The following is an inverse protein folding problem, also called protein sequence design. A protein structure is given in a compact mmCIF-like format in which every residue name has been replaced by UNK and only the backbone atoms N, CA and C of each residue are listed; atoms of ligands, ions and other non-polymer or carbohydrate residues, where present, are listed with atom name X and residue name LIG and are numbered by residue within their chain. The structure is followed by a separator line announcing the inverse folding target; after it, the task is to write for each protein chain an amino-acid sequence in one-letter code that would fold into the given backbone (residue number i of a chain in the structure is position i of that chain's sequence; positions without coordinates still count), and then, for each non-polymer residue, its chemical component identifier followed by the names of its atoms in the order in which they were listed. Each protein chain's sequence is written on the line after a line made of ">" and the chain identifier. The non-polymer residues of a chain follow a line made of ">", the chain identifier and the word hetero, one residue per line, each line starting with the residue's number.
data_IF_167550545415
#
_entry.id   IF_167550545415
#
_cell.length_a   1.000
_cell.length_b   1.000
_cell.length_c   1.000
_cell.angle_alpha   90.00
_cell.angle_beta   90.00
_cell.angle_gamma   90.00
#
_symmetry.space_group_name_H-M   'P 1'
#
loop_
_entity.id
_entity.type
_entity.pdbx_description
1 polymer ?
#
# COMPACT_ATOMS: atom_id res chain seq x y z
N UNK A 1 34.25 -22.72 -33.40
CA UNK A 1 32.95 -22.18 -33.52
C UNK A 1 31.95 -21.98 -32.24
N UNK A 2 31.86 -23.31 -31.35
CA UNK A 2 31.24 -23.49 -30.16
C UNK A 2 31.90 -22.65 -28.69
N UNK A 3 33.32 -22.27 -28.55
CA UNK A 3 33.61 -21.43 -28.03
C UNK A 3 33.42 -19.89 -28.08
N UNK A 4 32.92 -19.65 -29.65
CA UNK A 4 32.08 -18.23 -30.12
C UNK A 4 31.12 -18.07 -29.90
N UNK A 5 30.38 -19.32 -29.77
CA UNK A 5 29.07 -19.19 -29.58
C UNK A 5 28.92 -18.76 -28.03
N UNK A 6 29.50 -19.92 -27.07
CA UNK A 6 29.39 -19.81 -25.61
C UNK A 6 29.83 -18.19 -25.05
N UNK A 7 31.36 -17.42 -25.76
CA UNK A 7 31.65 -16.42 -25.59
C UNK A 7 30.59 -15.24 -25.55
N UNK A 8 29.83 -15.44 -26.47
CA UNK A 8 28.86 -14.39 -27.00
C UNK A 8 27.75 -13.53 -25.60
N UNK A 9 27.43 -14.64 -25.45
CA UNK A 9 26.51 -14.40 -24.33
C UNK A 9 26.88 -14.66 -23.10
N UNK A 10 28.63 -15.25 -22.61
CA UNK A 10 29.61 -14.99 -21.65
C UNK A 10 30.01 -13.50 -21.30
N UNK A 11 29.92 -12.72 -22.44
CA UNK A 11 29.99 -11.62 -22.77
C UNK A 11 29.35 -10.82 -22.79
N UNK A 12 28.48 -10.87 -22.93
CA UNK A 12 27.02 -10.23 -22.98
C UNK A 12 26.38 -10.03 -21.19
N UNK A 13 26.71 -11.09 -20.50
CA UNK A 13 26.37 -11.06 -19.60
C UNK A 13 27.41 -10.11 -18.55
N UNK A 14 28.41 -10.22 -19.02
CA UNK A 14 29.89 -9.63 -18.18
C UNK A 14 29.78 -7.96 -18.69
N UNK A 15 29.30 -7.63 -19.83
CA UNK A 15 28.73 -6.23 -20.16
C UNK A 15 27.68 -5.83 -19.62
N UNK A 16 26.75 -6.44 -19.19
CA UNK A 16 25.51 -6.26 -18.71
C UNK A 16 26.01 -5.88 -16.79
N UNK A 17 27.18 -6.69 -16.37
CA UNK A 17 27.81 -6.56 -14.94
C UNK A 17 28.18 -5.54 -15.04
N UNK A 18 28.85 -4.63 -16.41
CA UNK A 18 29.50 -3.28 -16.28
C UNK A 18 28.67 -2.25 -15.41
N UNK A 19 29.41 -1.66 -14.34
CA UNK A 19 28.72 -0.64 -13.50
C UNK A 19 28.23 0.49 -14.29
N UNK A 20 29.01 0.87 -15.37
CA UNK A 20 28.92 2.22 -16.08
C UNK A 20 27.13 2.47 -17.44
N UNK A 21 27.33 0.53 -17.58
CA UNK A 21 26.01 0.30 -18.22
C UNK A 21 24.75 0.47 -17.27
N UNK A 22 25.03 -0.77 -15.87
CA UNK A 22 24.03 -0.60 -15.16
C UNK A 22 23.51 1.26 -14.50
N UNK A 23 24.40 1.97 -14.78
CA UNK A 23 23.70 3.30 -14.48
C UNK A 23 23.40 3.99 -15.38
N UNK A 24 23.60 3.53 -16.66
CA UNK A 24 22.70 4.27 -18.00
C UNK A 24 21.43 4.08 -18.06
N UNK A 25 21.36 2.45 -17.64
CA UNK A 25 20.13 1.90 -17.43
C UNK A 25 19.17 1.96 -16.04
N UNK A 26 19.66 2.37 -15.62
CA UNK A 26 19.26 3.10 -13.81
C UNK A 26 18.28 4.44 -14.70
N UNK A 27 19.33 5.46 -15.32
CA UNK A 27 18.92 6.91 -15.67
C UNK A 27 17.61 6.51 -16.76
N UNK A 28 17.81 5.87 -17.62
CA UNK A 28 16.81 5.84 -18.47
C UNK A 28 15.10 5.01 -17.76
N UNK A 29 15.34 4.14 -17.10
CA UNK A 29 14.69 4.01 -16.19
C UNK A 29 13.87 5.02 -15.36
N UNK A 30 14.58 5.26 -14.66
CA UNK A 30 14.10 6.73 -13.86
C UNK A 30 13.53 7.84 -14.51
N UNK A 31 14.45 7.98 -15.87
CA UNK A 31 13.12 8.71 -16.59
C UNK A 31 12.12 8.47 -17.18
N UNK A 32 12.22 7.22 -17.65
CA UNK A 32 10.66 6.47 -18.29
C UNK A 32 10.04 6.23 -16.95
N UNK A 33 9.91 6.14 -16.16
CA UNK A 33 8.91 5.66 -14.62
C UNK A 33 8.88 7.37 -14.00
N UNK A 34 9.66 8.71 -14.00
CA UNK A 34 9.21 9.91 -14.11
C UNK A 34 8.66 10.76 -14.97
N UNK A 35 8.38 10.32 -16.15
CA UNK A 35 7.63 10.73 -17.25
C UNK A 35 6.53 9.99 -17.30
N UNK A 36 6.20 8.66 -17.23
CA UNK A 36 4.70 7.74 -17.04
C UNK A 36 4.05 8.56 -15.77
N UNK A 37 4.76 8.21 -14.76
CA UNK A 37 3.91 8.81 -13.37
C UNK A 37 4.28 10.48 -12.88
N UNK A 38 4.80 11.29 -14.16
CA UNK A 38 5.09 12.44 -13.73
C UNK A 38 5.16 12.95 -12.55
N UNK A 39 6.28 12.00 -12.09
CA UNK A 39 6.56 12.51 -10.46
C UNK A 39 8.41 12.42 -10.09
N UNK A 40 8.88 13.10 -9.39
CA UNK A 40 10.01 12.97 -9.24
C UNK A 40 10.69 11.92 -8.48
N UNK A 41 11.36 10.46 -9.48
CA UNK A 41 11.59 9.26 -9.01
C UNK A 41 13.23 9.79 -8.68
N UNK A 42 13.99 9.15 -7.77
CA UNK A 42 15.53 9.44 -7.28
C UNK A 42 15.57 7.54 -7.40
N UNK A 43 16.28 6.98 -8.30
CA UNK A 43 17.21 6.31 -7.50
C UNK A 43 18.57 6.61 -7.69
N UNK A 44 18.75 5.64 -6.57
CA UNK A 44 20.41 5.92 -6.35
C UNK A 44 21.38 5.07 -6.85
N UNK A 45 21.14 3.87 -6.66
CA UNK A 45 21.61 2.75 -8.15
C UNK A 45 20.74 1.47 -8.31
N UNK A 46 20.64 1.71 -9.40
CA UNK A 46 20.01 -0.13 -9.88
C UNK A 46 20.64 -0.97 -10.01
N UNK A 47 21.19 -2.35 -9.65
CA UNK A 47 21.66 -3.39 -9.29
C UNK A 47 20.63 -4.74 -10.52
N UNK A 48 21.16 -4.91 -11.79
CA UNK A 48 20.56 -6.10 -12.43
C UNK A 48 21.19 -7.36 -11.90
N UNK A 49 20.39 -8.05 -11.16
CA UNK A 49 20.66 -9.57 -10.48
C UNK A 49 19.95 -10.13 -11.41
N UNK A 50 19.99 -10.57 -12.86
CA UNK A 50 19.59 -11.66 -13.94
C UNK A 50 18.32 -10.71 -14.47
N UNK A 51 17.70 -10.82 -15.67
CA UNK A 51 16.91 -10.58 -16.60
C UNK A 51 15.91 -9.92 -15.99
N UNK A 52 15.20 -10.21 -14.71
CA UNK A 52 13.82 -9.61 -14.64
C UNK A 52 14.07 -9.44 -12.90
N UNK A 53 15.03 -8.96 -12.83
CA UNK A 53 15.34 -8.55 -11.15
C UNK A 53 15.55 -7.02 -11.27
N UNK A 54 15.22 -6.21 -10.49
CA UNK A 54 15.49 -4.78 -10.78
C UNK A 54 15.83 -4.59 -8.61
N UNK A 55 16.73 -3.69 -8.20
CA UNK A 55 16.81 -3.27 -6.98
C UNK A 55 16.74 -1.82 -6.89
N UNK A 56 16.32 -0.91 -6.25
CA UNK A 56 16.24 0.19 -6.25
C UNK A 56 16.52 0.95 -5.35
N UNK A 57 18.08 1.72 -4.96
CA UNK A 57 18.15 2.44 -3.66
C UNK A 57 17.85 3.28 -3.62
N UNK A 58 16.88 3.83 -2.36
CA UNK A 58 16.55 5.21 -2.03
C UNK A 58 15.37 5.72 -2.90
N UNK A 59 14.68 5.10 -3.30
CA UNK A 59 13.06 5.20 -3.91
C UNK A 59 12.34 6.15 -3.57
N UNK A 60 12.51 7.27 -3.90
CA UNK A 60 11.83 8.56 -3.74
C UNK A 60 10.49 8.77 -3.96
N UNK A 61 9.24 9.38 -3.99
CA UNK A 61 8.07 9.77 -5.03
C UNK A 61 7.44 10.53 -4.04
N UNK A 62 7.58 11.74 -5.01
CA UNK A 62 7.09 12.88 -4.05
C UNK A 62 5.57 13.18 -4.66
N UNK A 63 4.39 13.76 -3.64
CA UNK A 63 3.24 14.16 -3.52
C UNK A 63 3.21 15.65 -4.85
N UNK A 64 1.95 15.72 -4.87
CA UNK A 64 1.55 17.05 -5.66
C UNK A 64 2.39 18.33 -4.91
N UNK A 65 2.51 18.37 -3.69
CA UNK A 65 3.04 19.32 -2.90
C UNK A 65 4.52 18.99 -2.46
N UNK A 66 5.21 18.59 -3.15
CA UNK A 66 6.82 18.08 -3.01
C UNK A 66 7.03 17.43 -1.49
N UNK A 67 5.88 17.09 -1.20
CA UNK A 67 6.50 16.08 0.24
C UNK A 67 6.30 14.76 0.05
N UNK A 68 7.19 13.81 0.97
CA UNK A 68 6.87 12.73 0.64
C UNK A 68 5.85 11.26 0.64
N UNK A 69 5.48 10.95 -0.31
CA UNK A 69 4.38 10.61 -0.60
C UNK A 69 5.07 8.92 -0.25
N UNK A 70 6.05 8.21 -0.89
CA UNK A 70 6.45 6.84 -0.51
C UNK A 70 8.17 7.27 -1.01
N UNK A 71 8.85 6.97 0.56
CA UNK A 71 10.23 6.78 0.48
C UNK A 71 10.51 4.83 0.58
N UNK A 72 11.65 4.38 0.36
CA UNK A 72 12.00 3.12 0.40
C UNK A 72 13.45 3.35 0.45
N UNK A 73 14.67 2.99 0.97
CA UNK A 73 15.68 3.03 1.46
C UNK A 73 16.61 1.38 0.30
N UNK A 74 15.60 1.00 0.67
CA UNK A 74 15.88 -0.27 -1.01
C UNK A 74 14.76 -1.22 -1.42
N UNK A 75 14.25 -1.14 -2.66
CA UNK A 75 12.94 -1.53 -3.01
C UNK A 75 13.84 -3.00 -4.07
N UNK A 76 13.04 -4.19 -3.91
CA UNK A 76 13.56 -4.84 -4.62
C UNK A 76 12.33 -5.33 -5.44
N UNK A 77 12.43 -4.61 -6.97
CA UNK A 77 10.94 -5.62 -7.63
C UNK A 77 12.08 -6.76 -8.19
N UNK A 78 10.95 -8.12 -8.61
CA UNK A 78 10.77 -8.82 -9.44
C UNK A 78 9.88 -9.14 -10.58
N UNK A 79 10.37 -8.68 -11.54
CA UNK A 79 8.90 -9.01 -13.20
C UNK A 79 9.10 -9.78 -13.45
N UNK A 80 7.56 -10.22 -13.95
CA UNK A 80 7.29 -11.47 -14.50
C UNK A 80 7.11 -11.31 -15.63
N UNK A 81 6.52 -9.94 -15.92
CA UNK A 81 6.48 -9.77 -17.41
C UNK A 81 6.11 -8.59 -17.87
N UNK A 82 6.53 -7.84 -18.57
CA UNK A 82 6.18 -6.45 -19.32
C UNK A 82 5.90 -6.78 -20.66
N UNK A 83 4.68 -6.38 -21.06
CA UNK A 83 4.62 -6.34 -22.64
C UNK A 83 3.94 -5.02 -22.84
N UNK A 84 4.80 -4.01 -23.03
CA UNK A 84 4.36 -2.38 -23.52
C UNK A 84 3.25 -2.28 -24.21
N UNK A 85 3.51 -3.20 -25.18
CA UNK A 85 2.69 -3.06 -26.56
C UNK A 85 1.49 -3.50 -26.63
N UNK A 86 1.07 -4.53 -25.46
CA UNK A 86 -0.17 -5.03 -24.73
C UNK A 86 -0.77 -4.06 -23.43
N UNK A 87 -0.01 -3.33 -23.15
CA UNK A 87 -0.64 -2.33 -21.93
C UNK A 87 -0.65 -3.34 -20.77
N UNK A 88 0.68 -4.63 -20.72
CA UNK A 88 0.43 -5.20 -19.62
C UNK A 88 2.28 -5.61 -18.90
N UNK A 89 1.47 -4.94 -17.60
CA UNK A 89 2.58 -5.03 -16.72
C UNK A 89 2.08 -5.93 -15.36
N UNK A 90 2.85 -6.73 -15.36
CA UNK A 90 2.93 -7.28 -14.26
C UNK A 90 4.44 -7.77 -13.39
N UNK A 91 4.25 -7.33 -12.21
CA UNK A 91 4.95 -7.24 -11.22
C UNK A 91 4.40 -8.65 -10.23
N UNK A 92 5.61 -9.85 -10.30
CA UNK A 92 5.43 -10.64 -9.28
C UNK A 92 6.00 -10.91 -7.80
N UNK A 93 7.01 -9.60 -7.42
CA UNK A 93 7.06 -9.35 -6.30
C UNK A 93 7.50 -8.37 -5.82
N UNK A 94 7.44 -7.36 -5.29
CA UNK A 94 7.92 -6.26 -4.54
C UNK A 94 8.35 -6.15 -2.92
N UNK A 95 9.22 -6.21 -2.81
CA UNK A 95 9.89 -5.77 -1.45
C UNK A 95 10.31 -4.40 -0.77
N UNK A 96 9.93 -4.09 -0.02
CA UNK A 96 9.98 -2.54 0.35
C UNK A 96 10.94 -3.01 1.60
N UNK A 97 11.96 -2.10 1.62
CA UNK A 97 12.26 -2.23 3.47
C UNK A 97 12.99 -0.42 3.74
N UNK A 98 12.52 -0.58 4.94
CA UNK A 98 12.85 0.75 5.72
C UNK A 98 11.98 1.79 5.29
N UNK A 99 10.82 1.67 4.52
CA UNK A 99 9.84 2.00 3.59
C UNK A 99 9.14 3.53 4.38
N UNK A 100 8.23 4.03 3.64
CA UNK A 100 7.44 5.06 4.35
C UNK A 100 6.61 5.81 3.50
N UNK A 101 4.92 5.19 3.67
CA UNK A 101 4.49 5.59 3.36
C UNK A 101 3.47 6.65 3.77
N UNK A 102 3.15 7.76 3.12
CA UNK A 102 2.76 9.16 3.45
C UNK A 102 1.42 9.51 3.09
N UNK A 103 0.34 9.53 4.06
CA UNK A 103 -1.17 10.19 2.81
C UNK A 103 -1.17 10.99 3.71
N UNK A 104 -1.76 12.26 3.01
CA UNK A 104 -2.20 13.28 3.20
C UNK A 104 -3.61 13.20 3.03
N UNK A 105 -4.50 13.71 3.57
CA UNK A 105 -6.32 13.57 3.34
C UNK A 105 -5.83 15.34 3.35
N UNK A 106 -6.38 16.27 2.38
CA UNK A 106 -6.89 17.81 2.08
C UNK A 106 -8.43 17.72 2.64
N UNK A 107 -8.51 19.00 3.08
CA UNK A 107 -9.72 19.57 3.59
C UNK A 107 -11.23 19.19 2.62
N UNK A 108 -10.90 19.39 1.67
CA UNK A 108 -11.40 19.42 0.57
C UNK A 108 -11.82 17.60 -0.13
N UNK A 109 -11.27 16.56 0.70
CA UNK A 109 -11.46 15.45 1.11
C UNK A 109 -11.02 14.91 -0.30
N UNK A 110 -9.41 15.33 -0.61
CA UNK A 110 -8.97 14.49 -2.02
C UNK A 110 -7.29 14.01 -0.96
N UNK A 111 -6.65 13.18 -1.30
CA UNK A 111 -5.65 12.02 -0.45
C UNK A 111 -4.96 12.66 -1.88
N UNK A 112 -3.65 12.94 -1.14
CA UNK A 112 -2.12 13.09 -1.86
C UNK A 112 -1.77 11.72 -2.93
N UNK A 113 -2.48 10.78 -2.66
CA UNK A 113 -2.47 9.51 -3.98
C UNK A 113 -3.19 9.73 -4.94
N UNK A 114 -4.28 10.99 -4.92
CA UNK A 114 -5.29 11.04 -6.24
C UNK A 114 -4.40 10.95 -7.50
N UNK A 115 -3.79 11.62 -7.82
CA UNK A 115 -3.05 11.42 -8.74
C UNK A 115 -1.99 10.32 -9.35
N UNK A 116 -1.79 9.37 -8.35
CA UNK A 116 -0.71 8.03 -8.60
C UNK A 116 -2.23 7.52 -9.56
N UNK A 117 -3.44 7.57 -8.48
CA UNK A 117 -4.57 6.26 -8.48
C UNK A 117 -5.16 7.15 -10.40
N UNK A 118 -5.18 8.47 -10.43
CA UNK A 118 -5.63 9.16 -11.58
C UNK A 118 -4.73 8.87 -13.07
N UNK A 119 -3.85 9.07 -12.62
CA UNK A 119 -2.42 8.74 -13.84
C UNK A 119 -2.47 6.94 -14.04
N UNK A 120 -2.56 5.81 -12.94
CA UNK A 120 -2.63 4.23 -13.37
C UNK A 120 -4.26 4.35 -14.41
N UNK A 121 -4.83 5.38 -14.20
CA UNK A 121 -6.73 4.79 -15.01
C UNK A 121 -6.34 5.24 -16.52
N UNK A 122 -5.75 6.05 -16.89
CA UNK A 122 -5.07 6.29 -18.33
C UNK A 122 -6.79 6.59 -18.91
N UNK A 123 -7.42 7.38 -18.55
CA UNK A 123 -8.69 7.66 -18.69
C UNK A 123 -9.59 7.84 -19.97
N UNK A 124 -8.83 8.02 -21.36
CA UNK A 124 -8.76 8.71 -22.85
C UNK A 124 -8.81 6.63 -23.27
N UNK A 125 -8.93 5.85 -22.48
CA UNK A 125 -8.47 4.45 -23.47
C UNK A 125 -9.39 3.25 -23.07
N UNK A 126 -9.91 3.01 -24.26
CA UNK A 126 -10.76 2.09 -23.98
C UNK A 126 -11.08 0.63 -23.02
N UNK A 127 -12.42 0.67 -22.61
CA UNK A 127 -11.90 -0.34 -21.02
C UNK A 127 -10.99 -1.80 -21.55
N UNK A 128 -11.31 -2.25 -22.72
CA UNK A 128 -10.68 -3.08 -23.61
C UNK A 128 -9.23 -3.02 -23.52
N UNK A 129 -8.35 -2.11 -23.18
CA UNK A 129 -7.17 -1.22 -23.33
C UNK A 129 -7.20 -1.00 -22.39
N UNK A 130 -7.55 -0.90 -21.04
CA UNK A 130 -6.85 -0.02 -19.63
C UNK A 130 -6.33 -1.50 -18.72
N UNK A 131 -4.85 -0.61 -18.55
CA UNK A 131 -3.61 -1.46 -18.17
C UNK A 131 -4.49 -2.08 -16.80
N UNK A 132 -4.54 -3.05 -16.80
CA UNK A 132 -4.37 -4.05 -15.27
C UNK A 132 -3.10 -3.89 -15.00
N UNK A 133 -3.18 -3.44 -13.67
CA UNK A 133 -1.98 -3.72 -12.52
C UNK A 133 -1.81 -4.23 -11.73
N UNK A 134 -1.32 -5.71 -11.72
CA UNK A 134 -1.51 -6.51 -10.85
C UNK A 134 -0.18 -6.50 -10.11
N UNK A 135 0.26 -6.58 -9.30
CA UNK A 135 1.37 -6.79 -7.85
C UNK A 135 1.06 -8.29 -7.21
N UNK A 136 1.44 -9.40 -7.71
CA UNK A 136 1.34 -10.41 -6.61
C UNK A 136 1.57 -11.00 -5.33
N UNK A 137 2.44 -10.36 -4.96
CA UNK A 137 3.35 -10.24 -3.84
C UNK A 137 4.08 -8.66 -3.51
N UNK A 138 3.85 -8.16 -2.53
CA UNK A 138 4.19 -6.95 -1.95
C UNK A 138 4.29 -7.66 -0.63
N UNK A 139 5.88 -6.57 0.29
CA UNK A 139 6.11 -6.98 1.26
C UNK A 139 7.20 -5.67 2.07
N UNK A 140 6.49 -5.26 2.85
CA UNK A 140 7.52 -4.26 3.31
C UNK A 140 7.63 -4.46 5.06
N UNK A 141 8.91 -4.44 5.07
CA UNK A 141 9.65 -4.83 5.98
C UNK A 141 10.32 -3.29 6.62
N UNK A 142 10.06 -3.29 8.55
CA UNK A 142 10.74 -2.37 8.92
C UNK A 142 9.92 -1.01 8.17
N UNK A 143 8.84 -0.95 7.79
CA UNK A 143 7.95 0.11 7.43
C UNK A 143 7.49 1.23 8.43
N UNK A 144 6.90 2.57 8.21
CA UNK A 144 6.07 3.40 8.30
C UNK A 144 5.02 3.83 7.24
N UNK A 145 3.83 3.63 7.93
CA UNK A 145 2.64 4.25 7.66
C UNK A 145 1.99 5.67 8.35
N UNK A 146 1.81 6.31 7.85
CA UNK A 146 1.27 7.62 8.49
C UNK A 146 0.14 7.94 7.29
N UNK A 147 -0.72 8.82 8.42
CA UNK A 147 -2.18 9.33 7.55
C UNK A 147 -2.36 10.78 8.30
N UNK A 148 -2.46 11.84 7.49
CA UNK A 148 -2.54 12.89 8.45
C UNK A 148 -3.78 13.87 7.65
N UNK A 149 -4.85 14.39 7.97
CA UNK A 149 -5.51 15.41 7.68
C UNK A 149 -5.52 16.68 8.15
N UNK A 150 -5.35 17.33 7.42
CA UNK A 150 -5.00 18.82 7.26
C UNK A 150 -6.13 19.82 8.01
N UNK A 151 -6.00 20.53 8.82
CA UNK A 151 -6.96 21.14 9.65
C UNK A 151 -7.69 20.36 10.71
N UNK A 152 -7.50 19.42 11.12
CA UNK A 152 -8.05 18.43 12.27
C UNK A 152 -7.42 19.32 13.81
N UNK A 153 -8.95 19.71 14.67
CA UNK A 153 -8.20 19.77 15.96
C UNK A 153 -8.04 19.18 16.90
N UNK A 154 -7.86 19.08 18.07
CA UNK A 154 -7.19 18.18 19.10
C UNK A 154 -8.03 17.30 19.61
N UNK A 155 -7.76 15.62 19.39
CA UNK A 155 -9.01 14.46 19.80
C UNK A 155 -9.19 14.56 21.27
N UNK A 156 -9.95 13.48 21.60
CA UNK A 156 -10.45 13.27 23.07
C UNK A 156 -9.24 11.67 23.27
N UNK A 157 -9.23 10.76 22.26
CA UNK A 157 -8.92 9.43 21.70
C UNK A 157 -7.48 9.61 21.97
N UNK A 158 -6.93 8.27 22.46
CA UNK A 158 -5.38 7.97 22.28
C UNK A 158 -4.95 7.93 21.03
N UNK A 159 -5.42 7.15 19.79
CA UNK A 159 -5.20 6.98 18.28
C UNK A 159 -6.08 8.21 17.79
N UNK A 160 -5.62 9.03 17.23
CA UNK A 160 -5.73 9.87 16.13
C UNK A 160 -6.01 9.19 14.76
N UNK A 161 -7.33 9.33 14.61
CA UNK A 161 -7.86 9.13 13.16
C UNK A 161 -7.44 10.30 12.22
N UNK A 162 -7.63 11.12 12.57
CA UNK A 162 -6.92 12.14 11.85
C UNK A 162 -5.43 12.68 11.74
N UNK A 163 -4.79 11.81 12.59
CA UNK A 163 -3.30 11.69 12.13
C UNK A 163 -2.87 10.82 12.98
N UNK A 164 -2.77 9.46 12.17
CA UNK A 164 -2.45 7.96 12.52
C UNK A 164 -0.80 8.03 11.96
N UNK A 165 -0.23 7.23 12.66
CA UNK A 165 1.10 7.22 12.24
C UNK A 165 1.50 5.34 13.28
N UNK A 166 2.11 5.21 12.34
CA UNK A 166 2.08 3.34 12.88
C UNK A 166 3.91 3.13 12.19
N UNK A 167 4.76 2.52 13.09
CA UNK A 167 6.39 2.63 12.64
C UNK A 167 6.19 0.73 13.27
N UNK A 168 7.49 0.03 12.83
CA UNK A 168 7.71 -1.16 12.97
C UNK A 168 6.62 -2.07 12.09
N UNK A 169 6.65 -1.25 10.52
CA UNK A 169 5.01 -1.69 9.97
C UNK A 169 6.06 -3.14 9.28
N UNK A 170 5.10 -4.30 9.68
CA UNK A 170 5.63 -5.68 8.53
C UNK A 170 4.42 -5.86 8.48
N UNK A 171 3.85 -5.81 6.85
CA UNK A 171 3.31 -6.07 6.02
C UNK A 171 3.49 -6.91 5.24
N UNK A 172 2.52 -8.00 4.59
CA UNK A 172 2.52 -8.79 3.65
C UNK A 172 0.89 -9.06 2.98
N UNK A 173 1.21 -8.98 1.68
CA UNK A 173 -0.12 -8.37 0.67
C UNK A 173 0.23 -9.38 -0.30
N UNK A 174 -0.85 -9.88 -1.10
CA UNK A 174 -0.72 -10.75 -1.85
C UNK A 174 -2.22 -10.44 -2.80
N UNK A 175 -2.06 -10.30 -4.43
CA UNK A 175 -2.51 -9.64 -5.19
C UNK A 175 -3.57 -8.52 -5.39
N UNK A 176 -2.62 -7.76 -5.12
CA UNK A 176 -2.91 -6.06 -5.15
C UNK A 176 -3.30 -6.19 -6.69
N UNK A 177 -4.69 -5.78 -7.39
CA UNK A 177 -5.25 -5.38 -8.46
C UNK A 177 -5.50 -4.21 -8.05
N UNK A 178 -5.39 -3.48 -9.05
CA UNK A 178 -6.19 -2.14 -9.76
C UNK A 178 -7.02 -2.28 -11.03
N UNK A 179 -7.98 -2.72 -10.51
CA UNK A 179 -9.15 -2.66 -11.88
C UNK A 179 -9.74 -1.42 -12.16
N UNK A 180 -10.22 -0.70 -13.21
CA UNK A 180 -11.02 0.95 -13.09
C UNK A 180 -11.53 1.50 -12.51
N UNK A 181 -11.80 1.46 -11.31
CA UNK A 181 -12.08 2.33 -10.20
C UNK A 181 -11.95 1.97 -8.57
N UNK A 182 -11.70 0.28 -8.85
CA UNK A 182 -11.65 -0.61 -7.48
C UNK A 182 -10.15 -0.93 -7.57
N UNK A 183 -9.41 -0.92 -6.17
CA UNK A 183 -8.38 -1.80 -5.99
C UNK A 183 -8.64 -2.96 -4.97
N UNK A 184 -8.67 -3.90 -4.92
CA UNK A 184 -8.65 -5.48 -4.01
C UNK A 184 -7.20 -5.78 -3.62
N UNK A 185 -6.95 -6.03 -2.57
CA UNK A 185 -5.86 -6.72 -2.10
C UNK A 185 -6.16 -8.16 -1.36
N UNK A 186 -5.56 -9.46 -0.95
CA UNK A 186 -5.37 -10.25 0.04
C UNK A 186 -4.14 -9.88 1.22
N UNK A 187 -4.79 -9.15 2.54
CA UNK A 187 -3.89 -8.38 2.98
C UNK A 187 -3.40 -9.96 4.17
N UNK A 188 -2.00 -10.40 4.31
CA UNK A 188 -2.44 -11.97 4.98
C UNK A 188 -1.71 -11.41 6.46
N UNK A 189 -0.89 -10.28 6.00
CA UNK A 189 -0.46 -10.10 7.72
C UNK A 189 -0.05 -8.79 7.53
N UNK A 190 -0.39 -7.82 8.66
CA UNK A 190 0.09 -6.74 9.37
C UNK A 190 0.29 -6.88 10.81
N UNK A 191 1.60 -6.24 10.99
CA UNK A 191 2.06 -5.77 12.29
C UNK A 191 2.67 -4.81 12.37
N UNK A 192 2.45 -3.78 13.96
CA UNK A 192 3.38 -2.57 13.42
C UNK A 192 2.42 -2.04 15.42
N UNK A 193 3.11 -0.73 15.23
CA UNK A 193 2.99 -0.03 16.28
C UNK A 193 2.26 1.18 16.08
N UNK A 194 1.03 1.82 16.56
CA UNK A 194 0.77 3.21 16.60
C UNK A 194 1.25 4.15 17.61
N UNK A 195 1.77 5.20 17.31
CA UNK A 195 2.57 6.44 18.32
C UNK A 195 1.94 6.64 19.16
N UNK A 196 0.47 6.26 19.77
CA UNK A 196 -0.49 6.09 20.62
C UNK A 196 0.53 4.88 21.69
N UNK A 197 0.94 3.91 21.07
CA UNK A 197 1.63 2.53 21.80
C UNK A 197 0.22 1.41 21.72
N UNK A 198 -0.42 1.37 20.66
CA UNK A 198 -1.96 0.37 20.79
C UNK A 198 -0.67 -0.25 19.45
N UNK A 199 -0.65 -1.27 19.72
CA UNK A 199 0.46 -2.71 19.17
C UNK A 199 -1.02 -3.71 18.13
N UNK A 200 -0.92 -3.75 17.19
CA UNK A 200 -1.23 -4.68 15.97
C UNK A 200 -0.82 -6.37 16.07
N UNK A 201 -0.93 -7.18 16.65
CA UNK A 201 -0.12 -8.22 16.36
C UNK A 201 -0.58 -9.00 15.61
N UNK A 202 -1.42 -9.20 14.89
CA UNK A 202 -1.81 -9.16 13.20
C UNK A 202 -2.93 -8.28 12.76
N UNK A 203 -3.16 -7.91 11.54
CA UNK A 203 -4.53 -7.69 10.86
C UNK A 203 -4.25 -8.42 9.43
N UNK A 204 -5.57 -9.21 8.92
CA UNK A 204 -5.62 -10.30 7.80
C UNK A 204 -6.77 -9.71 7.65
N UNK A 205 -6.64 -9.71 6.20
CA UNK A 205 -8.32 -9.42 5.30
C UNK A 205 -8.26 -9.25 3.76
N UNK A 206 -9.47 -9.61 3.33
CA UNK A 206 -9.47 -9.97 1.95
C UNK A 206 -9.93 -8.50 1.60
N UNK A 207 -9.54 -7.23 1.40
CA UNK A 207 -9.39 -5.93 1.45
C UNK A 207 -10.65 -5.47 -0.48
N UNK A 208 -11.29 -4.72 -0.28
CA UNK A 208 -11.44 -3.94 -1.80
C UNK A 208 -12.05 -2.80 -1.79
N UNK A 209 -11.61 -1.93 -2.17
CA UNK A 209 -11.82 -0.33 -1.85
C UNK A 209 -12.02 0.29 -3.41
N UNK A 210 -12.89 0.90 -3.50
CA UNK A 210 -13.71 1.91 -4.57
C UNK A 210 -14.16 3.30 -4.42
N UNK A 211 -14.81 3.69 -5.46
CA UNK A 211 -15.65 5.29 -4.90
C UNK A 211 -16.81 5.06 -3.82
N UNK A 212 -17.42 3.94 -4.17
CA UNK A 212 -18.52 4.02 -3.44
C UNK A 212 -18.67 2.91 -2.13
N UNK A 213 -17.68 2.18 -1.88
CA UNK A 213 -17.19 0.61 -1.23
C UNK A 213 -16.09 0.78 -0.51
N UNK A 214 -15.63 0.39 1.03
CA UNK A 214 -14.82 -0.07 1.46
C UNK A 214 -15.19 -1.45 2.10
N UNK A 215 -14.49 -2.54 1.46
CA UNK A 215 -15.25 -3.93 2.01
C UNK A 215 -13.59 -4.76 3.02
N UNK A 216 -13.94 -5.43 3.87
CA UNK A 216 -13.26 -6.44 4.42
C UNK A 216 -13.95 -7.68 5.09
N UNK A 217 -13.49 -8.58 3.95
CA UNK A 217 -13.83 -9.87 4.25
C UNK A 217 -13.11 -10.61 5.14
N UNK A 218 -13.52 -11.39 5.95
CA UNK A 218 -12.80 -12.52 6.70
C UNK A 218 -11.55 -11.55 7.46
N UNK A 219 -12.07 -10.12 8.18
CA UNK A 219 -11.25 -9.68 8.74
C UNK A 219 -10.68 -10.39 10.18
N UNK A 220 -9.50 -10.77 10.36
CA UNK A 220 -8.83 -11.28 11.60
C UNK A 220 -8.27 -9.92 12.32
N UNK A 221 -8.40 -9.56 13.82
CA UNK A 221 -7.48 -8.29 13.94
C UNK A 221 -7.65 -9.50 15.77
N UNK A 222 -5.38 -9.42 15.27
CA UNK A 222 -5.41 -9.86 17.09
C UNK A 222 -4.47 -8.16 17.49
N UNK A 223 -4.43 -8.60 18.57
CA UNK A 223 -4.04 -7.40 19.78
C UNK A 223 -3.31 -8.16 20.77
N UNK A 224 -3.01 -7.54 21.82
CA UNK A 224 -2.34 -7.82 23.30
C UNK A 224 -3.17 -8.36 23.94
N UNK A 225 -4.77 -7.92 23.95
CA UNK A 225 -5.62 -8.84 24.66
C UNK A 225 -6.90 -8.54 24.04
N UNK A 226 -7.19 -8.71 22.94
CA UNK A 226 -8.48 -8.76 21.84
C UNK A 226 -7.77 -10.03 20.90
N UNK A 227 -8.93 -10.33 20.24
CA UNK A 227 -9.12 -11.28 19.28
C UNK A 227 -10.44 -11.25 18.32
N UNK A 228 -10.18 -10.41 17.27
CA UNK A 228 -11.70 -10.18 17.05
C UNK A 228 -11.59 -11.33 15.05
N UNK A 229 -12.89 -11.74 15.16
CA UNK A 229 -12.57 -12.75 13.88
C UNK A 229 -14.09 -11.82 13.33
N UNK A 230 -14.39 -11.21 12.12
CA UNK A 230 -15.36 -10.18 11.35
C UNK A 230 -15.49 -10.37 10.27
N UNK A 231 -16.25 -11.67 9.95
CA UNK A 231 -16.11 -12.21 8.33
C UNK A 231 -16.72 -11.52 7.47
N UNK A 232 -17.44 -10.13 8.41
CA UNK A 232 -18.30 -9.10 7.06
C UNK A 232 -17.63 -7.60 7.64
N UNK A 233 -17.02 -7.07 7.09
CA UNK A 233 -17.22 -5.68 7.95
C UNK A 233 -17.23 -4.97 6.02
N UNK A 234 -18.16 -3.97 5.96
CA UNK A 234 -18.46 -3.66 4.98
C UNK A 234 -19.03 -2.05 5.31
N UNK A 235 -18.36 -0.95 4.03
CA UNK A 235 -19.03 0.40 4.52
C UNK A 235 -19.27 0.75 2.64
N UNK A 236 -20.60 0.90 2.39
CA UNK A 236 -21.34 1.42 1.09
C UNK A 236 -21.38 3.01 1.24
N UNK A 237 -21.05 3.62 0.41
CA UNK A 237 -21.52 4.96 0.24
C UNK A 237 -21.82 5.78 -0.87
N UNK A 238 -22.14 6.95 -1.18
CA UNK A 238 -22.15 7.45 -2.45
C UNK A 238 -20.66 7.84 -3.14
N UNK A 239 -20.30 8.77 -2.08
CA UNK A 239 -18.93 9.06 -2.28
C UNK A 239 -18.05 9.22 -1.50
N UNK A 240 -16.32 9.67 -1.02
CA UNK A 240 -15.95 9.24 0.03
C UNK A 240 -16.00 10.60 1.29
N UNK A 241 -16.80 11.22 0.33
CA UNK A 241 -17.59 12.34 1.68
C UNK A 241 -18.40 12.49 2.66
N UNK A 242 -19.38 11.60 2.24
CA UNK A 242 -21.00 10.82 2.98
C UNK A 242 -19.67 10.17 4.55
N UNK A 243 -18.42 9.98 4.74
CA UNK A 243 -18.18 10.24 6.12
C UNK A 243 -17.91 11.00 6.80
N UNK A 244 -18.15 12.33 5.92
CA UNK A 244 -18.69 13.81 7.19
C UNK A 244 -19.88 13.36 8.17
N UNK A 245 -20.79 12.44 7.21
CA UNK A 245 -22.72 12.33 7.91
C UNK A 245 -22.24 10.81 8.26
N UNK A 246 -21.59 10.10 8.75
CA UNK A 246 -21.35 8.59 8.22
C UNK A 246 -22.56 8.19 8.75
N UNK A 247 -23.36 8.01 9.78
CA UNK A 247 -24.38 7.62 10.44
C UNK A 247 -25.73 7.64 9.53
N UNK A 248 -25.48 8.57 8.68
CA UNK A 248 -26.90 9.24 7.52
C UNK A 248 -26.58 8.27 5.81
N UNK A 249 -25.41 8.72 6.00
CA UNK A 249 -24.41 8.34 4.49
C UNK A 249 -23.58 7.07 4.35
N UNK A 250 -23.45 6.66 5.25
CA UNK A 250 -22.28 4.94 5.14
C UNK A 250 -23.66 4.20 5.51
N UNK A 251 -24.18 3.03 4.72
CA UNK A 251 -24.66 1.91 5.11
C UNK A 251 -23.46 0.77 5.53
N UNK A 252 -23.58 0.47 7.08
CA UNK A 252 -22.79 -0.52 7.16
C UNK A 252 -22.77 -2.02 7.61
N UNK A 253 -22.65 -3.02 7.15
CA UNK A 253 -22.79 -3.70 7.47
C UNK A 253 -21.54 -4.78 8.21
N UNK A 254 -21.97 -5.53 9.29
CA UNK A 254 -20.75 -5.74 10.35
C UNK A 254 -21.29 -7.54 10.84
N UNK A 255 -20.45 -8.17 10.88
CA UNK A 255 -20.90 -9.79 11.10
C UNK A 255 -19.31 -10.13 11.84
N UNK A 256 -19.61 -10.27 13.12
CA UNK A 256 -18.39 -11.14 14.31
C UNK A 256 -19.20 -12.78 14.52
N UNK A 257 -18.04 -13.35 14.23
CA UNK A 257 -18.23 -14.55 15.52
C UNK A 257 -17.34 -14.65 16.07
N UNK A 258 -17.12 -15.23 17.42
CA UNK A 258 -16.22 -15.56 18.58
C UNK A 258 -15.33 -14.58 18.64
N UNK A 259 -15.93 -13.38 18.63
CA UNK A 259 -14.74 -12.34 19.16
C UNK A 259 -14.62 -12.01 20.19
N UNK A 260 -13.38 -11.52 20.68
CA UNK A 260 -13.39 -11.62 22.31
C UNK A 260 -12.18 -9.67 22.48
N UNK A 261 -13.27 -9.14 22.48
CA UNK A 261 -13.03 -7.51 23.14
C UNK A 261 -12.51 -6.89 23.90
N UNK A 262 -11.60 -7.02 24.40
CA UNK A 262 -10.88 -5.87 26.01
C UNK A 262 -11.57 -4.76 25.28
N UNK A 263 -12.03 -4.25 26.71
CA UNK A 263 -12.35 -2.82 26.71
C UNK A 263 -11.33 -1.55 27.19
N UNK A 264 -10.63 -2.54 26.88
CA UNK A 264 -9.12 -1.51 27.51
C UNK A 264 -8.44 -1.09 25.77
N UNK A 265 -8.84 -1.95 24.74
CA UNK A 265 -8.46 -1.72 23.73
C UNK A 265 -9.68 -0.71 22.97
N UNK A 266 -10.61 -1.11 23.19
CA UNK A 266 -11.71 -0.04 22.89
C UNK A 266 -11.61 1.83 23.80
N UNK A 267 -10.84 1.76 24.92
CA UNK A 267 -10.84 2.66 24.92
C UNK A 267 -9.91 3.93 24.52
N UNK A 268 -8.83 2.84 23.83
CA UNK A 268 -8.21 4.09 23.35
C UNK A 268 -8.93 4.37 21.89
N UNK A 269 -10.00 3.87 20.89
CA UNK A 269 -10.81 4.43 19.77
C UNK A 269 -11.53 5.16 20.58
N UNK A 270 -11.82 5.00 21.56
CA UNK A 270 -13.82 5.32 22.07
C UNK A 270 -13.94 5.76 23.49
N UNK A 271 -13.08 7.26 23.63
CA UNK A 271 -12.43 7.69 25.00
C UNK A 271 -14.07 7.28 25.99
N UNK A 272 -15.28 7.49 25.89
CA UNK A 272 -16.27 7.04 26.30
C UNK A 272 -16.69 5.70 27.17
N UNK A 273 -15.96 5.02 26.41
CA UNK A 273 -15.98 3.48 27.38
C UNK A 273 -15.32 3.04 28.39
N UNK A 274 -14.36 4.32 28.78
CA UNK A 274 -13.62 3.86 30.51
C UNK A 274 -14.46 3.74 31.53
N UNK A 275 -14.37 2.26 31.92
CA UNK A 275 -15.14 1.63 32.81
C UNK A 275 -16.07 0.41 32.44
N UNK A 276 -16.37 0.54 31.05
CA UNK A 276 -17.34 -0.27 31.35
C UNK A 276 -16.75 -1.71 31.18
N UNK A 277 -17.37 -3.05 31.18
CA UNK A 277 -17.15 -4.59 31.35
C UNK A 277 -15.51 -4.62 30.92
N UNK A 278 -14.89 -5.55 31.26
CA UNK A 278 -13.18 -6.02 30.93
C UNK A 278 -12.96 -6.27 29.93
N UNK A 279 -14.69 -7.42 29.37
CA UNK A 279 -14.33 -7.67 28.21
C UNK A 279 -15.73 -8.39 27.57
N UNK A 280 -15.92 -8.30 26.38
CA UNK A 280 -16.81 -8.39 25.28
C UNK A 280 -16.72 -9.25 24.33
N UNK A 281 -17.66 -10.08 24.34
CA UNK A 281 -17.67 -11.25 23.09
C UNK A 281 -18.89 -10.56 22.16
N UNK A 282 -18.42 -10.75 21.23
CA UNK A 282 -19.24 -9.88 20.32
C UNK A 282 -19.76 -10.99 19.32
N UNK A 283 -20.80 -11.54 19.04
CA UNK A 283 -21.27 -12.34 18.10
C UNK A 283 -22.40 -12.49 17.81
#
# INVERSE_FOLDING_TARGET
>A
MVLLILAVPSLSLLFLQNRQVQTKVSQMLTEQLSEELQATISLSSVNYTFFKRVQVRDLYIEDLHGDTLIYSELTKIRIKQIRPDQGITEIRKITLHNAWLNLVIEPEGGVNLGLIIDRLKKPHVPPERKSKLHIHDITMINGRFSLTKTGHGPLRSQIDFADFDMHELEISVLDLISEQDTVSMNIISLTGIEKSGFEFNQLATLMSIGKSHMHFNDLEILTQKSELHVPILGFNFEHWQGFKGFSREVDLSFESTHSLLNTEDLTVFVSKTKGLLYQLTVD
#
